data_IF_555694492036
#
_entry.id   IF_555694492036
#
_cell.length_a   1.000
_cell.length_b   1.000
_cell.length_c   1.000
_cell.angle_alpha   90.00
_cell.angle_beta   90.00
_cell.angle_gamma   90.00
#
_symmetry.space_group_name_H-M   'P 1'
#
loop_
_entity.id
_entity.type
_entity.pdbx_description
1 polymer ?
#
# COMPACT_ATOMS: atom_id res chain seq x y z
N UNK A 1 4.30 -61.83 14.18
CA UNK A 1 5.46 -61.02 14.90
C UNK A 1 4.74 -61.23 16.44
N UNK A 2 5.31 -61.81 17.44
CA UNK A 2 5.09 -61.94 18.76
C UNK A 2 6.18 -61.52 19.58
N UNK A 3 5.97 -60.68 20.21
CA UNK A 3 6.87 -60.18 21.11
C UNK A 3 6.77 -58.27 21.60
N UNK A 4 6.82 -57.47 22.45
CA UNK A 4 6.74 -56.39 23.13
C UNK A 4 7.36 -55.40 22.07
N UNK A 5 7.02 -54.48 21.57
CA UNK A 5 7.41 -53.12 21.50
C UNK A 5 6.57 -51.57 22.14
N UNK A 6 7.91 -50.79 21.87
CA UNK A 6 7.37 -49.24 22.44
C UNK A 6 6.93 -48.72 21.76
N UNK A 7 5.58 -48.10 21.57
CA UNK A 7 4.21 -47.93 20.89
C UNK A 7 5.41 -46.04 20.46
N UNK A 8 6.11 -45.23 21.42
CA UNK A 8 6.91 -44.39 21.25
C UNK A 8 8.04 -44.59 20.19
N UNK A 9 8.86 -45.32 20.89
CA UNK A 9 10.26 -45.53 19.73
C UNK A 9 9.61 -46.00 18.91
N UNK A 10 8.93 -46.68 18.65
CA UNK A 10 8.62 -47.47 17.18
C UNK A 10 8.12 -46.29 16.06
N UNK A 11 7.64 -45.24 16.88
CA UNK A 11 7.01 -44.37 15.96
C UNK A 11 7.53 -43.22 15.47
N UNK A 12 8.43 -42.75 16.43
CA UNK A 12 9.22 -40.98 16.39
C UNK A 12 10.43 -41.66 17.14
N UNK A 13 11.25 -42.78 17.37
CA UNK A 13 12.95 -43.04 17.22
C UNK A 13 13.81 -42.56 15.71
N UNK A 14 14.26 -41.71 15.59
CA UNK A 14 15.50 -41.58 14.78
C UNK A 14 16.38 -42.36 15.27
N UNK A 15 17.78 -43.32 14.95
CA UNK A 15 18.53 -43.43 15.11
C UNK A 15 19.33 -42.69 15.92
N UNK A 16 19.53 -44.06 17.24
CA UNK A 16 19.54 -43.04 19.06
C UNK A 16 21.16 -42.65 18.78
N UNK A 17 20.54 -42.10 20.02
CA UNK A 17 22.05 -41.32 20.98
C UNK A 17 21.78 -39.58 20.42
N UNK A 18 22.71 -38.90 20.68
CA UNK A 18 22.85 -37.81 20.98
C UNK A 18 23.88 -37.27 19.74
N UNK A 19 24.60 -38.31 19.30
CA UNK A 19 25.31 -38.35 17.94
C UNK A 19 25.39 -39.19 16.64
N UNK A 20 23.94 -39.88 17.03
CA UNK A 20 23.00 -40.98 16.11
C UNK A 20 23.93 -42.04 15.80
N UNK A 21 24.75 -42.60 16.57
CA UNK A 21 25.86 -43.28 16.77
C UNK A 21 24.95 -44.85 17.66
N UNK A 22 24.06 -45.10 18.26
CA UNK A 22 23.88 -45.66 19.32
C UNK A 22 22.59 -46.67 17.95
N UNK A 23 22.97 -48.22 17.93
CA UNK A 23 21.85 -48.67 17.13
C UNK A 23 20.62 -49.22 18.32
N UNK A 24 19.70 -48.77 17.60
CA UNK A 24 18.29 -49.74 18.25
C UNK A 24 17.51 -50.56 18.08
N UNK A 25 17.99 -51.24 19.38
CA UNK A 25 17.68 -52.58 19.34
C UNK A 25 16.58 -53.34 20.29
N UNK A 26 16.40 -52.98 21.54
CA UNK A 26 15.39 -53.48 22.25
C UNK A 26 13.72 -52.32 22.42
N UNK A 27 12.91 -53.57 21.78
CA UNK A 27 11.67 -52.52 21.44
C UNK A 27 11.42 -51.73 20.85
N UNK A 28 12.46 -51.98 19.95
CA UNK A 28 12.04 -50.64 18.76
C UNK A 28 12.41 -51.33 17.59
N UNK A 29 13.42 -51.90 16.95
CA UNK A 29 13.61 -52.33 15.68
C UNK A 29 13.70 -54.05 15.87
N UNK A 30 13.61 -54.48 17.16
CA UNK A 30 12.95 -56.02 17.10
C UNK A 30 12.34 -56.28 18.16
N UNK A 31 11.64 -57.07 18.55
CA UNK A 31 10.23 -57.73 19.25
C UNK A 31 11.27 -57.43 20.64
N UNK A 32 10.32 -57.73 21.70
CA UNK A 32 11.21 -57.83 22.86
C UNK A 32 10.77 -59.28 23.37
N UNK A 33 11.10 -60.73 23.73
CA UNK A 33 10.86 -61.45 23.99
C UNK A 33 10.92 -62.72 24.84
N UNK A 34 12.13 -62.36 26.11
CA UNK A 34 12.74 -62.06 27.23
C UNK A 34 12.18 -62.10 28.33
N UNK A 35 11.01 -62.55 28.87
CA UNK A 35 10.26 -61.84 29.86
C UNK A 35 10.59 -62.37 31.58
N UNK A 36 11.71 -63.41 31.61
CA UNK A 36 12.11 -63.44 32.91
C UNK A 36 12.77 -62.26 34.22
N UNK A 37 13.01 -61.10 33.43
CA UNK A 37 13.29 -60.08 34.08
C UNK A 37 12.55 -58.85 33.56
N UNK A 38 11.36 -58.75 33.05
CA UNK A 38 10.84 -57.60 32.63
C UNK A 38 10.28 -56.33 33.46
N UNK A 39 10.59 -56.62 34.56
CA UNK A 39 10.18 -55.64 35.22
C UNK A 39 10.93 -55.37 37.01
N UNK A 40 10.73 -54.68 37.79
CA UNK A 40 12.00 -54.57 38.67
C UNK A 40 12.97 -53.19 38.59
N UNK A 41 13.60 -52.88 39.28
CA UNK A 41 14.57 -51.60 39.16
C UNK A 41 15.60 -52.02 38.14
N UNK A 42 16.13 -52.82 38.13
CA UNK A 42 16.76 -53.29 36.92
C UNK A 42 16.16 -54.22 35.17
N UNK A 43 14.74 -54.03 35.92
CA UNK A 43 14.46 -54.90 34.63
C UNK A 43 14.57 -54.17 33.42
N UNK A 44 14.20 -54.68 31.76
CA UNK A 44 14.63 -54.11 30.88
C UNK A 44 13.29 -53.06 30.73
N UNK A 45 12.31 -52.85 30.80
CA UNK A 45 11.33 -51.67 30.93
C UNK A 45 11.62 -50.40 31.58
N UNK A 46 12.53 -50.73 32.77
CA UNK A 46 12.63 -49.58 33.67
C UNK A 46 14.01 -49.07 33.24
N UNK A 47 15.08 -49.68 32.60
CA UNK A 47 16.08 -49.63 31.77
C UNK A 47 15.71 -48.92 30.86
N UNK A 48 14.71 -49.27 29.77
CA UNK A 48 14.48 -48.84 28.45
C UNK A 48 13.34 -47.34 29.12
N UNK A 49 12.25 -47.29 29.56
CA UNK A 49 12.11 -45.37 30.14
C UNK A 49 12.87 -45.11 30.22
N UNK A 50 13.84 -45.07 30.89
CA UNK A 50 15.03 -44.03 31.49
C UNK A 50 16.29 -43.72 30.44
N UNK A 51 16.25 -44.10 29.26
CA UNK A 51 16.77 -44.00 28.16
C UNK A 51 16.60 -42.38 27.47
N UNK A 52 17.65 -41.99 27.31
CA UNK A 52 17.31 -40.53 26.68
C UNK A 52 16.68 -40.75 25.73
N UNK A 53 16.66 -41.49 24.17
CA UNK A 53 16.11 -41.75 23.17
C UNK A 53 14.27 -41.98 23.16
N UNK A 54 14.12 -42.54 23.97
CA UNK A 54 13.15 -42.87 24.79
C UNK A 54 12.19 -41.94 25.79
N UNK A 55 13.09 -40.90 26.22
CA UNK A 55 12.57 -39.93 26.94
C UNK A 55 11.95 -39.00 25.40
N UNK A 56 13.10 -38.68 24.67
CA UNK A 56 12.40 -37.86 23.64
C UNK A 56 11.72 -38.47 22.59
N UNK A 57 11.66 -39.68 22.24
CA UNK A 57 10.22 -39.97 21.57
C UNK A 57 9.30 -39.59 21.87
N UNK A 58 8.92 -40.22 23.35
CA UNK A 58 7.80 -39.66 24.07
C UNK A 58 7.23 -38.00 24.64
N UNK A 59 8.41 -37.02 24.61
CA UNK A 59 8.56 -35.60 24.18
C UNK A 59 7.89 -35.43 22.98
N UNK A 60 8.22 -36.25 21.75
CA UNK A 60 8.18 -35.31 20.07
C UNK A 60 6.89 -36.28 20.51
N UNK A 61 6.35 -37.61 20.56
CA UNK A 61 4.63 -37.53 20.68
C UNK A 61 3.64 -37.02 21.18
N UNK A 62 3.99 -36.25 22.43
CA UNK A 62 3.20 -35.69 23.25
C UNK A 62 3.10 -34.17 22.34
N UNK A 63 3.94 -33.54 21.98
CA UNK A 63 4.17 -32.49 21.15
C UNK A 63 3.05 -32.76 19.53
N UNK A 64 3.45 -33.89 19.44
CA UNK A 64 2.19 -34.31 17.81
C UNK A 64 1.23 -34.56 18.21
N UNK A 65 0.72 -35.54 19.62
CA UNK A 65 -0.81 -35.16 20.02
C UNK A 65 -1.42 -33.62 20.05
N UNK A 66 -0.52 -32.83 20.83
CA UNK A 66 -0.78 -31.29 21.26
C UNK A 66 -1.17 -30.52 20.01
N UNK A 67 -0.16 -30.89 18.89
CA UNK A 67 -0.67 -30.41 17.83
C UNK A 67 -1.84 -30.95 16.80
N UNK A 68 -1.77 -32.31 16.92
CA UNK A 68 -2.71 -32.84 16.08
C UNK A 68 -3.97 -32.18 16.51
N UNK A 69 -4.23 -32.83 18.42
CA UNK A 69 -5.62 -32.16 18.60
C UNK A 69 -5.80 -30.48 19.04
N UNK A 70 -4.77 -29.77 18.49
CA UNK A 70 -5.25 -28.33 18.49
C UNK A 70 -4.27 -27.90 16.98
N UNK A 71 -4.76 -28.10 16.01
CA UNK A 71 -4.00 -27.50 14.30
C UNK A 71 -3.34 -25.89 15.20
N UNK A 72 -4.08 -24.80 15.56
CA UNK A 72 -3.83 -23.58 15.93
C UNK A 72 -2.47 -23.44 16.30
N UNK A 73 -1.61 -24.36 17.21
CA UNK A 73 -0.66 -24.53 17.76
C UNK A 73 0.69 -24.60 17.02
N UNK A 74 0.34 -25.35 16.23
CA UNK A 74 1.27 -25.62 14.81
C UNK A 74 2.19 -24.57 14.77
N UNK A 75 3.60 -24.21 15.14
CA UNK A 75 4.68 -23.17 14.53
C UNK A 75 4.27 -22.23 13.25
N UNK A 76 3.99 -23.05 11.86
CA UNK A 76 3.57 -22.63 10.81
C UNK A 76 2.61 -22.04 10.98
N UNK A 77 1.15 -22.73 11.74
CA UNK A 77 -0.22 -21.57 11.93
C UNK A 77 -0.10 -20.46 12.88
N UNK A 78 0.55 -21.14 13.77
CA UNK A 78 1.26 -19.44 14.54
C UNK A 78 1.53 -18.24 13.85
N UNK A 79 2.82 -18.73 13.30
CA UNK A 79 3.50 -17.19 12.51
C UNK A 79 2.50 -16.95 11.98
N UNK A 80 1.66 -18.01 10.96
CA UNK A 80 0.48 -17.51 9.90
C UNK A 80 -0.06 -16.42 10.84
N UNK A 81 -0.41 -16.80 11.84
CA UNK A 81 -1.25 -15.93 12.76
C UNK A 81 -0.94 -14.97 13.06
N UNK A 82 0.22 -14.86 13.57
CA UNK A 82 0.86 -13.85 14.53
C UNK A 82 1.16 -12.85 13.27
N UNK A 83 1.78 -12.55 12.43
CA UNK A 83 1.78 -12.16 11.06
C UNK A 83 0.70 -11.69 10.67
N UNK A 84 -0.38 -12.07 10.28
CA UNK A 84 -1.58 -11.58 10.01
C UNK A 84 -2.31 -10.79 11.09
N UNK A 85 -2.24 -11.10 12.51
CA UNK A 85 -2.13 -9.92 13.51
C UNK A 85 -1.81 -8.69 13.62
N UNK A 86 -0.35 -8.61 13.36
CA UNK A 86 0.52 -7.44 12.96
C UNK A 86 0.03 -6.66 11.88
N UNK A 87 -0.13 -7.40 10.74
CA UNK A 87 -0.72 -6.92 9.27
C UNK A 87 -1.97 -5.53 9.78
N UNK A 88 -2.95 -6.54 10.65
CA UNK A 88 -3.99 -5.40 10.83
C UNK A 88 -4.05 -5.10 11.66
N UNK A 89 -3.24 -5.12 12.82
CA UNK A 89 -2.79 -4.01 13.65
C UNK A 89 -2.31 -2.60 13.57
N UNK A 90 -1.17 -2.86 12.34
CA UNK A 90 -0.96 -1.78 11.61
C UNK A 90 -1.98 -1.12 10.62
N UNK A 91 -2.23 -1.75 10.02
CA UNK A 91 -3.53 -1.43 9.32
C UNK A 91 -4.49 -0.54 10.04
N UNK A 92 -5.07 -1.16 11.73
CA UNK A 92 -5.96 -0.12 12.13
C UNK A 92 -5.14 1.00 12.69
N UNK A 93 -3.90 0.72 12.68
CA UNK A 93 -2.92 2.08 13.00
C UNK A 93 -2.93 3.13 11.93
N UNK A 94 -2.72 2.57 10.87
CA UNK A 94 -2.69 3.73 9.65
C UNK A 94 -4.27 4.28 8.78
N UNK A 95 -5.18 3.39 9.18
CA UNK A 95 -6.93 3.57 8.79
C UNK A 95 -6.66 5.01 8.94
N UNK A 96 -7.05 5.33 10.40
CA UNK A 96 -7.26 7.24 10.89
C UNK A 96 -6.71 8.27 10.30
N UNK A 97 -4.91 8.10 10.05
CA UNK A 97 -4.40 8.67 9.16
C UNK A 97 -4.54 8.50 7.51
N UNK A 98 -5.40 7.76 7.11
CA UNK A 98 -5.21 7.78 6.37
C UNK A 98 -6.77 8.38 5.74
N UNK A 99 -7.65 7.78 6.57
CA UNK A 99 -9.12 8.45 6.27
C UNK A 99 -9.01 10.30 7.02
N UNK A 100 -8.13 10.84 7.46
CA UNK A 100 -7.81 12.16 7.62
C UNK A 100 -7.84 12.66 6.67
N UNK A 101 -6.31 12.16 5.97
CA UNK A 101 -5.98 12.56 4.62
C UNK A 101 -7.03 12.74 3.45
N UNK A 102 -8.11 11.56 3.23
CA UNK A 102 -9.23 11.69 2.26
C UNK A 102 -10.07 12.86 2.67
N UNK A 103 -10.06 12.69 4.17
CA UNK A 103 -11.48 13.94 4.19
C UNK A 103 -11.07 14.92 3.87
N UNK A 104 -9.47 15.69 4.07
CA UNK A 104 -9.00 17.05 4.13
C UNK A 104 -8.87 17.05 2.37
N UNK A 105 -8.67 16.45 1.44
CA UNK A 105 -8.63 16.28 0.25
C UNK A 105 -9.79 16.60 -0.32
N UNK A 106 -11.06 15.53 0.31
CA UNK A 106 -12.38 15.94 -0.01
C UNK A 106 -13.37 16.94 0.03
N UNK A 107 -12.64 18.08 0.89
CA UNK A 107 -12.99 19.13 1.45
C UNK A 107 -12.39 20.09 1.01
N UNK A 108 -11.46 20.04 0.39
CA UNK A 108 -10.45 21.08 0.03
C UNK A 108 -10.24 21.77 0.99
N UNK A 109 -9.53 21.09 1.81
CA UNK A 109 -8.69 21.50 3.05
C UNK A 109 -7.75 21.74 2.72
N UNK A 110 -6.54 22.97 2.75
CA UNK A 110 -5.19 22.96 2.71
C UNK A 110 -4.46 21.74 4.12
N UNK A 111 -3.58 20.96 3.75
CA UNK A 111 -3.43 20.18 5.07
C UNK A 111 -2.23 20.33 6.25
N UNK A 112 -1.53 21.74 5.83
CA UNK A 112 -0.96 22.40 6.15
C UNK A 112 -0.70 23.58 6.72
N UNK A 113 -0.40 23.96 7.76
CA UNK A 113 -0.25 25.53 8.41
C UNK A 113 0.84 25.74 8.49
N UNK A 114 0.94 27.17 9.51
CA UNK A 114 2.60 27.74 8.86
C UNK A 114 3.48 27.04 9.91
N UNK A 115 3.29 25.96 11.00
CA UNK A 115 3.97 25.54 12.14
C UNK A 115 3.59 23.60 12.30
N UNK A 116 4.21 23.02 11.08
CA UNK A 116 3.54 21.73 11.31
C UNK A 116 4.63 20.63 12.10
N UNK A 117 5.49 21.35 12.69
CA UNK A 117 6.74 20.31 13.51
C UNK A 117 6.26 20.05 14.58
N UNK A 118 7.12 19.44 15.87
CA UNK A 118 7.16 19.30 17.06
C UNK A 118 6.17 18.22 17.66
N UNK A 119 6.24 18.37 18.83
CA UNK A 119 5.70 17.09 19.79
C UNK A 119 3.96 17.01 19.35
N UNK A 120 3.28 15.98 19.03
CA UNK A 120 2.16 16.51 18.72
C UNK A 120 1.19 16.50 19.86
N UNK A 121 2.03 15.69 21.37
CA UNK A 121 1.12 16.03 22.01
C UNK A 121 1.61 17.15 23.20
N UNK A 122 2.26 18.14 22.86
CA UNK A 122 2.58 19.41 23.25
C UNK A 122 1.50 20.23 23.27
N UNK A 123 0.66 20.44 24.15
CA UNK A 123 -0.69 21.38 24.74
C UNK A 123 0.33 23.36 24.96
N UNK A 124 0.62 23.18 23.35
CA UNK A 124 0.70 24.58 23.02
C UNK A 124 -0.74 25.10 23.02
N UNK A 125 -1.30 25.46 23.52
CA UNK A 125 -3.10 26.31 23.13
C UNK A 125 -3.19 27.44 22.51
N UNK A 126 -1.61 28.06 21.96
CA UNK A 126 -1.67 29.21 21.40
C UNK A 126 -1.14 29.11 19.98
N UNK A 127 -0.49 27.40 19.62
CA UNK A 127 -0.23 27.51 18.35
C UNK A 127 -0.97 26.17 17.62
N UNK A 128 -1.55 26.90 16.36
CA UNK A 128 -2.18 26.27 15.38
C UNK A 128 -1.27 25.11 14.59
N UNK A 129 -1.01 23.84 14.80
CA UNK A 129 -0.74 22.45 14.64
C UNK A 129 -0.45 22.39 12.75
N UNK A 130 -1.66 22.94 12.18
CA UNK A 130 -1.78 23.07 10.56
C UNK A 130 -3.47 21.70 10.89
N UNK A 131 -3.98 21.87 10.22
CA UNK A 131 -5.34 21.53 9.59
C UNK A 131 -5.31 19.67 10.06
N UNK A 132 -3.93 19.03 9.08
CA UNK A 132 -4.09 17.54 9.18
C UNK A 132 -3.95 17.16 11.12
N UNK A 133 -2.90 18.39 11.63
CA UNK A 133 -2.61 17.35 12.77
C UNK A 133 -3.86 17.97 14.14
N UNK A 134 -4.47 18.72 13.82
CA UNK A 134 -5.29 19.36 14.47
C UNK A 134 -6.55 18.15 13.85
N UNK A 135 -7.16 17.59 12.92
CA UNK A 135 -7.82 16.61 12.72
C UNK A 135 -7.98 15.51 13.31
N UNK A 136 -6.53 15.02 13.61
CA UNK A 136 -5.55 13.91 14.42
C UNK A 136 -6.31 14.15 16.10
N UNK A 137 -5.71 15.29 16.39
CA UNK A 137 -6.11 15.79 17.80
C UNK A 137 -7.65 15.75 18.07
N UNK A 138 -8.62 16.41 17.27
CA UNK A 138 -10.19 16.02 17.33
C UNK A 138 -10.60 14.91 17.16
N UNK A 139 -9.80 13.53 16.42
CA UNK A 139 -10.64 12.30 16.32
C UNK A 139 -9.63 11.61 18.00
N UNK A 140 -8.44 11.79 18.00
CA UNK A 140 -8.39 11.28 19.44
C UNK A 140 -9.31 12.13 20.77
N UNK A 141 -9.64 12.97 20.69
CA UNK A 141 -10.64 13.79 21.71
C UNK A 141 -11.66 13.02 21.33
N UNK A 142 -12.31 12.88 20.29
CA UNK A 142 -13.63 12.09 20.05
C UNK A 142 -13.61 10.51 20.41
N UNK A 143 -12.41 10.11 21.03
CA UNK A 143 -12.65 8.49 21.54
C UNK A 143 -11.76 7.62 20.75
N UNK A 144 -11.03 8.03 19.52
CA UNK A 144 -9.85 7.22 19.04
C UNK A 144 -8.81 6.63 19.67
N UNK A 145 -9.19 5.55 20.67
CA UNK A 145 -7.85 5.71 21.15
C UNK A 145 -7.05 4.58 20.51
N UNK A 146 -7.14 4.13 19.06
CA UNK A 146 -6.36 3.06 18.21
C UNK A 146 -5.36 4.13 18.06
N UNK A 147 -5.45 5.44 17.48
CA UNK A 147 -4.51 6.55 16.86
C UNK A 147 -4.00 6.86 18.26
N UNK A 148 -4.54 7.22 19.13
CA UNK A 148 -3.87 7.77 20.47
C UNK A 148 -2.75 6.83 20.93
N UNK A 149 -3.28 5.32 21.02
CA UNK A 149 -1.79 4.56 21.46
C UNK A 149 -1.31 4.63 20.43
N UNK A 150 -1.04 4.73 19.31
CA UNK A 150 0.09 4.54 18.10
C UNK A 150 0.72 5.62 18.39
N UNK A 151 0.16 6.79 18.36
CA UNK A 151 0.73 8.25 18.30
C UNK A 151 1.88 8.15 19.93
N UNK A 152 1.43 7.72 21.08
CA UNK A 152 2.15 7.51 22.43
C UNK A 152 2.80 6.28 22.43
N UNK A 153 2.63 5.20 21.61
CA UNK A 153 3.81 4.17 22.09
C UNK A 153 5.16 3.87 20.94
N UNK A 154 4.74 4.69 19.93
CA UNK A 154 5.38 4.25 18.27
C UNK A 154 6.56 5.56 18.62
N UNK A 155 7.57 4.53 18.41
CA UNK A 155 8.90 5.67 18.32
C UNK A 155 8.89 7.07 17.13
N UNK A 156 9.39 7.97 17.61
CA UNK A 156 9.09 9.67 16.69
C UNK A 156 9.10 9.03 15.05
N UNK A 157 9.37 8.23 14.65
CA UNK A 157 10.38 8.50 12.96
C UNK A 157 9.06 7.24 12.55
N UNK A 158 7.89 6.81 13.30
CA UNK A 158 7.11 5.37 12.80
C UNK A 158 5.67 6.55 13.39
N UNK A 159 5.45 7.71 13.33
CA UNK A 159 4.24 7.88 14.03
C UNK A 159 3.13 8.38 12.02
N UNK A 160 3.61 8.52 10.94
CA UNK A 160 3.19 8.79 10.11
C UNK A 160 2.70 9.85 9.51
N UNK A 161 2.88 10.81 10.44
CA UNK A 161 2.10 12.26 10.63
C UNK A 161 3.39 13.37 10.08
N UNK A 162 4.54 12.52 9.71
CA UNK A 162 5.54 13.57 8.97
C UNK A 162 5.37 13.78 7.79
N UNK A 163 5.42 15.38 7.27
CA UNK A 163 5.59 15.92 6.15
C UNK A 163 5.71 15.26 5.04
N UNK A 164 6.94 14.34 5.34
CA UNK A 164 7.51 13.30 4.19
C UNK A 164 6.53 12.42 4.23
N UNK A 165 6.32 11.70 5.10
CA UNK A 165 5.22 10.65 5.04
C UNK A 165 3.68 10.69 4.71
N UNK A 166 3.35 12.19 5.25
CA UNK A 166 2.01 12.92 4.45
C UNK A 166 2.17 12.74 2.70
N UNK A 167 3.16 13.13 2.00
CA UNK A 167 3.35 13.45 1.11
C UNK A 167 3.34 11.99 0.01
N UNK A 168 3.91 10.80 1.20
CA UNK A 168 3.95 9.41 0.42
C UNK A 168 2.37 9.18 0.93
N UNK A 169 1.98 9.04 1.58
CA UNK A 169 0.61 8.54 1.62
C UNK A 169 -0.51 9.19 0.96
N UNK A 170 -0.31 10.90 0.01
CA UNK A 170 -0.94 11.43 -0.50
C UNK A 170 -1.00 10.86 -2.00
N UNK A 171 0.14 10.28 -2.04
CA UNK A 171 0.70 9.91 -3.11
C UNK A 171 0.42 8.41 -3.68
N UNK A 172 0.27 7.44 -2.57
CA UNK A 172 -0.38 6.90 -2.84
C UNK A 172 -1.74 6.75 -2.87
N UNK A 173 -2.41 7.37 -2.15
CA UNK A 173 -4.22 7.83 -2.55
C UNK A 173 -4.30 8.23 -3.49
N UNK A 174 -3.76 9.24 -4.40
CA UNK A 174 -3.27 9.93 -6.02
C UNK A 174 -3.52 8.51 -6.79
N UNK A 175 -2.41 7.67 -6.79
CA UNK A 175 -2.24 6.04 -7.47
C UNK A 175 -3.21 5.66 -7.79
N UNK A 176 -4.14 4.78 -6.72
CA UNK A 176 -4.84 3.97 -6.45
C UNK A 176 -6.43 4.68 -7.20
N UNK A 177 -6.76 5.99 -6.75
CA UNK A 177 -7.56 7.34 -7.63
C UNK A 177 -7.63 7.44 -8.74
N UNK A 178 -6.40 7.54 -9.45
CA UNK A 178 -6.21 7.56 -10.76
C UNK A 178 -6.53 6.03 -11.34
N UNK A 179 -6.37 4.94 -10.99
CA UNK A 179 -6.05 3.85 -11.14
C UNK A 179 -7.81 3.35 -11.51
N UNK A 180 -8.81 3.97 -10.36
CA UNK A 180 -10.10 3.71 -10.58
C UNK A 180 -10.41 4.49 -11.37
N UNK A 181 -10.33 5.61 -11.29
CA UNK A 181 -10.71 6.36 -12.59
C UNK A 181 -10.34 5.94 -14.17
N UNK A 182 -9.12 5.42 -14.55
CA UNK A 182 -8.80 4.78 -15.50
C UNK A 182 -9.23 3.58 -15.77
N UNK A 183 -9.46 2.39 -14.88
CA UNK A 183 -10.14 1.28 -15.26
C UNK A 183 -11.64 1.76 -15.75
N UNK A 184 -12.43 2.50 -14.92
CA UNK A 184 -13.60 2.64 -15.27
C UNK A 184 -13.74 3.77 -16.72
N UNK A 185 -12.77 4.65 -16.94
CA UNK A 185 -13.02 4.76 -18.47
C UNK A 185 -12.61 3.88 -19.32
N UNK A 186 -11.79 2.54 -19.20
CA UNK A 186 -11.07 1.76 -20.28
C UNK A 186 -12.39 1.45 -20.22
N UNK A 187 -13.50 1.01 -19.30
CA UNK A 187 -14.97 0.80 -20.05
C UNK A 187 -15.94 1.49 -20.93
N UNK A 188 -15.17 2.53 -20.74
CA UNK A 188 -16.21 3.50 -21.75
C UNK A 188 -15.01 3.89 -23.39
N UNK A 189 -15.62 3.36 -24.25
CA UNK A 189 -14.82 3.51 -25.31
C UNK A 189 -14.41 5.23 -25.63
N UNK A 190 -14.98 6.14 -25.56
CA UNK A 190 -15.51 7.37 -26.06
C UNK A 190 -14.88 8.22 -24.83
N UNK A 191 -14.15 9.60 -24.98
CA UNK A 191 -14.17 10.19 -23.56
C UNK A 191 -13.74 11.68 -23.92
N UNK A 192 -13.95 12.80 -23.30
CA UNK A 192 -13.94 13.91 -23.53
C UNK A 192 -12.72 14.59 -22.54
N UNK A 193 -11.49 16.09 -23.25
CA UNK A 193 -10.25 16.07 -22.42
C UNK A 193 -11.26 17.45 -22.20
N UNK A 194 -10.37 17.92 -20.63
CA UNK A 194 -10.85 19.53 -19.92
C UNK A 194 -9.38 20.05 -19.86
N UNK A 195 -8.40 21.37 -20.11
CA UNK A 195 -7.90 21.53 -19.68
C UNK A 195 -7.40 22.91 -19.59
N UNK A 196 -6.99 23.23 -18.85
CA UNK A 196 -6.66 24.75 -18.38
C UNK A 196 -5.40 25.04 -17.97
N UNK A 197 -4.79 26.48 -18.83
CA UNK A 197 -3.47 26.90 -18.01
C UNK A 197 -3.93 28.25 -17.13
N UNK A 198 -2.94 28.34 -16.34
CA UNK A 198 -3.20 29.36 -15.20
C UNK A 198 -1.75 29.20 -15.01
N UNK A 199 -1.41 30.78 -14.28
CA UNK A 199 0.49 31.44 -14.05
C UNK A 199 0.00 31.13 -12.76
N UNK A 200 0.68 30.63 -12.25
CA UNK A 200 0.62 30.53 -10.38
C UNK A 200 1.08 31.75 -10.12
N UNK A 201 1.30 32.24 -8.49
CA UNK A 201 2.16 33.05 -7.92
C UNK A 201 3.07 33.60 -8.41
N UNK A 202 4.07 32.46 -8.75
CA UNK A 202 5.59 32.30 -8.72
C UNK A 202 5.82 32.51 -10.53
N UNK A 203 4.58 33.11 -11.06
CA UNK A 203 5.31 33.64 -12.48
C UNK A 203 4.87 31.74 -13.23
N UNK A 204 5.04 30.59 -12.69
CA UNK A 204 4.90 29.74 -13.52
C UNK A 204 3.50 29.16 -14.33
N UNK A 205 3.64 28.48 -15.51
CA UNK A 205 2.26 28.60 -16.11
C UNK A 205 1.96 26.87 -15.43
N UNK A 206 0.87 26.25 -15.19
CA UNK A 206 0.31 25.12 -14.51
C UNK A 206 -0.67 24.74 -15.98
N UNK A 207 -0.86 23.36 -16.18
CA UNK A 207 -1.94 23.33 -16.83
C UNK A 207 -2.49 22.40 -15.97
N UNK A 208 -4.00 22.38 -15.76
CA UNK A 208 -4.87 21.10 -15.20
C UNK A 208 -5.27 20.06 -16.43
N UNK A 209 -5.45 18.96 -15.83
CA UNK A 209 -6.18 18.14 -17.27
C UNK A 209 -7.28 17.13 -16.23
N UNK A 210 -8.43 17.63 -16.56
CA UNK A 210 -9.79 16.84 -16.07
C UNK A 210 -10.28 16.14 -17.81
N UNK A 211 -10.75 14.81 -17.19
CA UNK A 211 -11.26 13.66 -18.29
C UNK A 211 -13.12 13.68 -17.81
N UNK A 212 -14.07 13.99 -19.19
CA UNK A 212 -15.15 13.03 -18.93
C UNK A 212 -15.67 12.21 -19.67
N UNK A 213 -16.43 11.16 -19.07
CA UNK A 213 -16.62 9.80 -20.07
C UNK A 213 -18.09 9.61 -19.29
N UNK A 214 -18.46 8.10 -20.14
CA UNK A 214 -19.67 7.70 -19.13
C UNK A 214 -19.56 6.36 -18.92
N UNK A 215 -19.87 6.07 -17.37
CA UNK A 215 -19.90 5.03 -16.90
C UNK A 215 -21.35 4.05 -16.20
N UNK A 216 -21.62 3.43 -16.60
CA UNK A 216 -22.79 2.07 -16.26
C UNK A 216 -24.20 3.95 -16.30
N UNK A 217 -23.78 4.18 -17.56
CA UNK A 217 -25.14 5.71 -18.03
C UNK A 217 -24.98 6.79 -17.28
N UNK A 218 -23.72 7.12 -16.25
CA UNK A 218 -23.52 8.42 -15.63
C UNK A 218 -22.55 9.18 -16.38
N UNK A 219 -22.91 9.90 -16.44
CA UNK A 219 -21.39 11.43 -16.63
C UNK A 219 -21.02 11.18 -15.55
N UNK A 220 -19.37 11.29 -15.82
CA UNK A 220 -18.53 11.08 -15.07
C UNK A 220 -17.39 12.46 -15.40
N UNK A 221 -16.89 13.10 -14.47
CA UNK A 221 -16.45 14.41 -14.82
C UNK A 221 -14.97 14.27 -13.53
N UNK A 222 -13.64 14.02 -14.09
CA UNK A 222 -12.58 13.79 -13.37
C UNK A 222 -11.19 13.99 -13.31
N UNK A 223 -10.97 14.98 -13.03
CA UNK A 223 -9.45 15.21 -12.24
C UNK A 223 -8.21 13.85 -12.36
N UNK A 224 -7.14 14.24 -12.89
CA UNK A 224 -6.37 13.91 -13.82
C UNK A 224 -4.98 13.99 -13.60
N UNK A 225 -4.74 14.79 -13.48
CA UNK A 225 -2.92 16.13 -13.70
C UNK A 225 -3.25 17.50 -13.24
N UNK A 226 -2.35 17.69 -12.32
CA UNK A 226 -1.76 19.29 -13.03
C UNK A 226 -0.32 19.44 -12.84
N UNK A 227 0.18 19.82 -13.94
CA UNK A 227 1.53 20.01 -14.10
C UNK A 227 2.35 21.56 -14.10
N UNK A 228 3.38 21.52 -13.76
CA UNK A 228 4.29 22.85 -14.20
C UNK A 228 4.56 22.50 -15.65
N UNK A 229 3.98 23.53 -16.85
CA UNK A 229 4.42 23.06 -17.98
C UNK A 229 6.21 23.22 -18.11
N UNK A 230 6.54 24.27 -17.72
CA UNK A 230 8.13 24.60 -17.78
C UNK A 230 8.59 23.33 -17.29
N UNK A 231 8.90 23.31 -16.17
CA UNK A 231 9.38 22.25 -15.24
C UNK A 231 9.22 20.65 -16.20
N UNK A 232 7.81 20.66 -16.69
CA UNK A 232 7.21 18.99 -17.17
C UNK A 232 7.95 18.99 -18.95
N UNK A 233 8.13 20.08 -19.39
CA UNK A 233 8.84 20.02 -21.08
C UNK A 233 10.24 20.48 -20.68
N UNK A 234 10.75 21.32 -19.74
CA UNK A 234 12.27 21.44 -20.07
C UNK A 234 13.26 20.67 -18.80
N UNK A 235 12.71 19.61 -18.57
CA UNK A 235 13.81 18.67 -17.84
C UNK A 235 14.61 18.82 -17.41
N UNK A 236 15.41 19.54 -16.19
CA UNK A 236 16.48 20.20 -16.23
C UNK A 236 17.91 19.24 -17.34
N UNK A 237 17.98 20.27 -18.16
CA UNK A 237 19.70 19.87 -18.10
C UNK A 237 19.96 20.55 -19.98
N UNK A 238 19.59 21.02 -20.29
CA UNK A 238 19.76 21.85 -21.35
C UNK A 238 19.62 23.71 -21.68
N UNK A 239 20.48 24.40 -21.61
CA UNK A 239 20.54 25.28 -21.93
C UNK A 239 20.11 26.65 -21.24
N UNK A 240 20.91 27.42 -20.00
CA UNK A 240 19.81 28.58 -19.70
C UNK A 240 20.30 30.01 -20.47
N UNK A 241 20.35 29.76 -21.18
CA UNK A 241 20.61 30.75 -22.20
C UNK A 241 18.79 31.49 -23.01
N UNK A 242 18.49 30.87 -22.58
CA UNK A 242 16.79 31.48 -23.42
C UNK A 242 15.43 31.20 -22.52
N UNK A 243 15.14 32.20 -22.31
CA UNK A 243 13.53 32.11 -21.79
C UNK A 243 12.62 31.89 -22.29
N UNK A 244 12.31 30.01 -22.10
CA UNK A 244 11.45 29.28 -23.00
C UNK A 244 10.33 30.13 -22.83
N UNK A 245 9.52 30.16 -23.97
CA UNK A 245 8.61 30.95 -24.63
C UNK A 245 7.64 29.62 -24.56
N UNK A 246 6.51 29.35 -23.44
CA UNK A 246 5.64 28.84 -23.47
C UNK A 246 4.54 28.74 -24.69
N UNK A 247 4.53 28.30 -25.80
CA UNK A 247 3.61 28.24 -26.79
C UNK A 247 2.11 27.07 -27.11
N UNK A 248 1.45 27.43 -27.59
CA UNK A 248 0.58 26.86 -27.64
C UNK A 248 0.73 25.00 -28.06
N UNK A 249 2.13 25.01 -29.21
CA UNK A 249 2.10 23.55 -29.14
C UNK A 249 2.39 22.85 -28.34
N UNK A 250 3.37 23.85 -27.91
CA UNK A 250 4.48 23.08 -26.63
C UNK A 250 2.96 22.34 -25.22
N UNK A 251 2.21 23.53 -25.49
CA UNK A 251 0.92 22.97 -24.69
C UNK A 251 0.30 21.95 -24.93
N UNK A 252 0.13 22.09 -25.99
CA UNK A 252 -0.76 20.86 -26.70
C UNK A 252 0.44 19.71 -26.94
N UNK A 253 1.54 19.49 -26.36
CA UNK A 253 2.59 18.25 -26.73
C UNK A 253 2.62 17.71 -24.70
N UNK A 254 2.51 18.72 -24.56
CA UNK A 254 2.58 18.62 -22.94
C UNK A 254 1.22 17.87 -22.63
N UNK A 255 -0.30 18.27 -23.36
CA UNK A 255 -1.38 17.77 -22.86
C UNK A 255 -1.14 15.61 -23.91
N UNK A 256 -0.49 16.15 -25.07
CA UNK A 256 -0.38 14.74 -25.28
C UNK A 256 0.23 13.69 -25.03
N UNK A 257 1.36 14.26 -24.40
CA UNK A 257 2.19 13.39 -23.47
C UNK A 257 1.54 12.66 -22.30
N UNK A 258 0.63 13.57 -21.49
CA UNK A 258 0.08 13.40 -20.49
C UNK A 258 -0.99 12.11 -20.63
N UNK A 259 -2.22 12.52 -21.98
CA UNK A 259 -2.70 11.64 -22.18
C UNK A 259 -2.22 10.04 -22.75
N UNK A 260 -0.90 9.83 -23.25
CA UNK A 260 -0.30 8.92 -23.28
C UNK A 260 0.58 8.27 -22.17
N UNK A 261 0.93 9.35 -21.35
CA UNK A 261 1.33 8.34 -19.47
C UNK A 261 0.17 7.73 -19.26
N UNK A 262 -0.96 8.24 -19.10
CA UNK A 262 -2.49 7.64 -18.76
C UNK A 262 -3.06 6.23 -19.62
N UNK A 263 -2.69 5.78 -20.73
CA UNK A 263 -2.99 4.93 -21.47
C UNK A 263 -4.06 5.29 -22.25
N UNK A 264 -4.02 6.52 -22.44
CA UNK A 264 -5.48 7.18 -23.09
C UNK A 264 -5.53 7.84 -24.68
N UNK A 265 -5.83 6.56 -25.56
CA UNK A 265 -5.89 6.73 -26.17
C UNK A 265 -6.68 7.33 -27.15
N UNK A 266 -6.22 8.80 -28.26
CA UNK A 266 -6.56 9.99 -28.91
C UNK A 266 -7.52 9.75 -29.53
N UNK A 267 -7.84 8.39 -30.05
CA UNK A 267 -8.33 8.33 -31.15
C UNK A 267 -9.59 8.32 -31.08
N UNK A 268 -10.21 8.13 -29.55
CA UNK A 268 -11.25 7.99 -29.02
C UNK A 268 -11.89 9.01 -28.08
N UNK A 269 -10.95 10.16 -28.25
CA UNK A 269 -11.15 11.53 -27.90
C UNK A 269 -11.84 12.06 -28.85
N UNK A 270 -13.58 12.85 -28.07
CA UNK A 270 -14.44 13.22 -29.03
C UNK A 270 -14.66 14.76 -28.61
N UNK A 271 -13.91 15.62 -27.64
CA UNK A 271 -14.10 17.04 -27.55
C UNK A 271 -12.80 16.87 -26.75
N UNK A 272 -12.21 18.58 -26.78
CA UNK A 272 -11.23 19.09 -26.57
C UNK A 272 -11.94 20.56 -26.19
N UNK A 273 -12.35 20.54 -24.56
CA UNK A 273 -12.30 21.91 -23.81
C UNK A 273 -11.45 22.80 -23.48
N UNK A 274 -11.18 23.58 -23.89
CA UNK A 274 -10.16 24.64 -23.09
C UNK A 274 -10.70 26.04 -23.55
N UNK A 275 -10.02 26.91 -22.39
CA UNK A 275 -10.69 28.55 -22.54
C UNK A 275 -10.67 29.15 -23.99
N UNK A 276 -10.72 30.43 -23.88
CA UNK A 276 -10.80 30.55 -25.33
C UNK A 276 -9.14 31.62 -25.54
N UNK A 277 -8.42 31.48 -24.43
CA UNK A 277 -7.10 32.00 -24.92
C UNK A 277 -6.64 31.86 -26.32
N UNK A 278 -6.19 32.85 -26.80
CA UNK A 278 -5.48 32.99 -27.52
C UNK A 278 -3.85 32.07 -27.81
N UNK A 279 -3.54 31.81 -26.97
CA UNK A 279 -1.96 30.73 -26.88
C UNK A 279 -2.57 29.31 -26.86
N UNK A 280 -3.92 29.01 -26.76
CA UNK A 280 -4.99 27.60 -26.75
C UNK A 280 -5.34 27.40 -28.03
N UNK A 281 -6.46 28.27 -28.67
CA UNK A 281 -7.12 28.32 -29.78
C UNK A 281 -6.89 28.69 -30.65
N UNK A 282 -5.24 29.21 -30.99
CA UNK A 282 -4.49 29.97 -32.42
C UNK A 282 -4.67 29.16 -33.68
N UNK A 283 -5.14 29.26 -34.76
CA UNK A 283 -5.24 28.60 -36.16
C UNK A 283 -4.05 28.57 -36.29
N UNK A 284 -2.93 29.00 -35.95
CA UNK A 284 -1.73 28.15 -36.53
C UNK A 284 -0.57 27.50 -36.07
N UNK A 285 -0.48 27.99 -34.43
CA UNK A 285 0.26 27.41 -32.80
C UNK A 285 -0.52 27.22 -31.94
N UNK A 286 -1.50 26.74 -31.98
CA UNK A 286 -2.68 26.50 -30.90
C UNK A 286 -2.44 25.30 -30.37
N UNK A 287 -2.73 25.02 -29.22
CA UNK A 287 -2.97 24.15 -28.87
C UNK A 287 -3.92 23.05 -28.57
N UNK A 288 -5.05 23.39 -29.49
CA UNK A 288 -6.22 22.52 -29.53
C UNK A 288 -5.93 21.81 -30.82
N UNK A 289 -5.09 23.03 -31.97
CA UNK A 289 -4.78 22.52 -33.50
C UNK A 289 -4.11 21.09 -33.24
N UNK A 290 -2.74 21.10 -31.95
CA UNK A 290 -1.65 20.72 -32.19
C UNK A 290 -2.87 19.16 -31.41
N UNK A 291 -3.75 19.43 -30.83
CA UNK A 291 -3.89 17.90 -29.89
C UNK A 291 -4.96 16.98 -31.06
N UNK A 292 -5.70 17.99 -31.70
CA UNK A 292 -6.38 17.91 -32.99
C UNK A 292 -5.77 17.33 -34.39
N UNK A 293 -4.56 17.02 -34.62
CA UNK A 293 -3.63 16.06 -35.31
C UNK A 293 -3.75 15.10 -35.15
N UNK A 294 -3.71 14.55 -33.81
CA UNK A 294 -3.76 13.00 -33.48
C UNK A 294 -4.83 12.92 -32.96
N UNK A 295 -5.75 13.55 -32.45
CA UNK A 295 -7.47 13.18 -31.83
C UNK A 295 -8.43 13.45 -33.10
N UNK A 296 -7.96 12.79 -34.65
CA UNK A 296 -8.84 13.91 -35.73
C UNK A 296 -10.29 13.84 -35.50
N UNK A 297 -10.73 12.99 -34.71
CA UNK A 297 -12.45 13.04 -34.33
C UNK A 297 -12.91 13.65 -33.39
N UNK A 298 -12.25 14.76 -32.50
CA UNK A 298 -12.32 15.69 -31.70
C UNK A 298 -12.88 16.62 -31.93
N UNK A 299 -13.77 17.67 -31.40
CA UNK A 299 -14.35 18.71 -31.94
C UNK A 299 -13.76 19.73 -30.18
N UNK A 300 -13.25 20.92 -31.07
CA UNK A 300 -13.48 21.75 -29.80
C UNK A 300 -14.75 22.41 -29.43
N UNK A 301 -14.65 22.58 -27.82
CA UNK A 301 -15.91 23.19 -27.48
C UNK A 301 -15.13 24.49 -26.30
N UNK A 302 -15.43 25.30 -26.57
CA UNK A 302 -14.98 26.70 -25.74
C UNK A 302 -16.09 26.46 -24.47
N UNK A 303 -14.85 26.08 -23.20
CA UNK A 303 -14.81 26.28 -22.07
C UNK A 303 -15.09 27.14 -21.10
N UNK A 304 -15.65 28.06 -20.28
CA UNK A 304 -14.98 28.65 -19.24
C UNK A 304 -14.75 27.69 -17.54
N UNK A 305 -13.50 27.43 -17.60
CA UNK A 305 -13.53 26.10 -16.51
C UNK A 305 -13.29 27.41 -15.37
N UNK A 306 -14.34 27.49 -14.87
CA UNK A 306 -14.15 28.10 -13.08
C UNK A 306 -13.27 27.47 -12.06
N UNK A 307 -11.91 28.14 -11.85
CA UNK A 307 -11.02 28.19 -10.99
C UNK A 307 -11.73 28.11 -9.25
#
# INVERSE_FOLDING_TARGET
MSGLFCKYCVLFSDKGGRYKTIQLFKFVSKPFQKYAKLLGKDGDLEIHSRNHYHVACVEVADNFMTTFNNPKKEVINLINTERKKQIEENRNRLKPIVESIIFLGRQNIPFRGHRDHGNFFENDLEKNKGNFRELLHYRINSGDSILENHLKTTHFKATYISPVVQNELIECCRTIVTEIILKEKKESKFYSIFFDETTDISHSSQISLVIRYVHKAVVKENFIACIDCHAYVYNTDTEKNLEPKLNGEVLGDAVISLLQKFDLNLKYCVVIGTDSCSVMVSLVRGAVQKIQSFAKNAIHCHVQIMH
#
